data_IF_450447027624
#
_entry.id   IF_450447027624
#
_cell.length_a   1.000
_cell.length_b   1.000
_cell.length_c   1.000
_cell.angle_alpha   90.00
_cell.angle_beta   90.00
_cell.angle_gamma   90.00
#
_symmetry.space_group_name_H-M   'P 1'
#
loop_
_entity.id
_entity.type
_entity.pdbx_description
1 polymer ?
#
# COMPACT_ATOMS: atom_id res chain seq x y z
N UNK A 1 10.01 -17.75 16.98
CA UNK A 1 8.98 -16.80 17.12
C UNK A 1 8.31 -16.99 15.68
N UNK A 2 7.58 -17.97 15.67
CA UNK A 2 7.11 -17.56 14.07
C UNK A 2 6.67 -16.50 13.49
N UNK A 3 7.07 -16.22 12.14
CA UNK A 3 6.47 -15.27 11.52
C UNK A 3 5.36 -14.90 10.93
N UNK A 4 4.45 -13.83 11.92
CA UNK A 4 3.31 -13.83 10.99
C UNK A 4 3.32 -13.53 9.24
N UNK A 5 2.44 -14.33 8.73
CA UNK A 5 2.11 -14.05 7.59
C UNK A 5 1.30 -13.71 7.17
N UNK A 6 -0.05 -12.18 6.45
CA UNK A 6 -1.00 -12.12 6.30
C UNK A 6 -1.97 -13.53 4.73
N UNK A 7 -2.88 -13.55 5.32
CA UNK A 7 -3.44 -14.67 4.26
C UNK A 7 -4.61 -13.77 3.25
N UNK A 8 -4.87 -12.26 3.57
CA UNK A 8 -5.97 -11.97 2.84
C UNK A 8 -4.92 -10.53 1.76
N UNK A 9 -5.22 -10.10 1.25
CA UNK A 9 -4.92 -8.65 0.66
C UNK A 9 -5.37 -7.27 1.84
N UNK A 10 -7.10 -7.32 2.10
CA UNK A 10 -7.17 -6.75 2.69
C UNK A 10 -6.48 -7.10 4.08
N UNK A 11 -5.73 -8.34 5.02
CA UNK A 11 -5.41 -7.83 6.18
C UNK A 11 -3.91 -7.07 5.64
N UNK A 12 -3.43 -7.70 4.87
CA UNK A 12 -2.17 -7.02 4.85
C UNK A 12 -2.26 -5.56 4.51
N UNK A 13 -3.28 -4.79 3.73
CA UNK A 13 -3.32 -3.59 3.53
C UNK A 13 -4.01 -2.77 4.80
N UNK A 14 -4.55 -3.87 5.67
CA UNK A 14 -4.92 -2.44 7.01
C UNK A 14 -3.61 -1.83 7.46
N UNK A 15 -2.17 -2.67 7.33
CA UNK A 15 -1.22 -2.26 8.03
C UNK A 15 -0.13 -1.18 6.74
N UNK A 16 -0.05 -1.69 5.49
CA UNK A 16 0.51 -1.53 4.91
C UNK A 16 0.59 -0.53 4.31
N UNK A 17 -0.66 0.64 3.98
CA UNK A 17 -1.19 1.14 3.53
C UNK A 17 -0.35 2.21 4.54
N UNK A 18 -0.63 2.66 5.54
CA UNK A 18 -0.04 3.68 6.81
C UNK A 18 1.85 3.36 6.64
N UNK A 19 2.10 2.42 6.44
CA UNK A 19 2.94 1.69 6.57
C UNK A 19 4.25 2.39 5.33
N UNK A 20 3.75 2.88 4.68
CA UNK A 20 4.11 3.58 3.54
C UNK A 20 4.59 4.83 3.42
N UNK A 21 3.69 5.55 4.46
CA UNK A 21 4.27 6.95 5.18
C UNK A 21 4.05 8.25 3.85
N UNK A 22 3.70 8.00 3.16
CA UNK A 22 3.32 9.65 2.59
C UNK A 22 2.36 10.57 2.65
N UNK A 23 1.07 10.41 3.39
CA UNK A 23 0.52 11.21 4.24
C UNK A 23 1.22 11.82 5.06
N UNK A 24 2.21 11.85 5.87
CA UNK A 24 2.90 12.32 6.71
C UNK A 24 3.84 13.22 5.84
N UNK A 25 4.65 12.76 4.78
CA UNK A 25 5.73 13.34 3.80
C UNK A 25 4.79 14.13 3.10
N UNK A 26 4.13 14.20 2.41
CA UNK A 26 3.54 15.00 1.98
C UNK A 26 2.55 16.44 2.86
N UNK A 27 1.95 15.92 4.02
CA UNK A 27 2.00 17.14 5.08
C UNK A 27 3.01 17.96 5.07
N UNK A 28 4.01 16.86 5.52
CA UNK A 28 5.15 17.94 6.04
C UNK A 28 5.60 19.12 4.99
N UNK A 29 5.45 18.47 3.42
CA UNK A 29 6.51 19.44 3.08
C UNK A 29 5.00 20.77 2.17
N UNK A 30 3.71 20.07 2.39
CA UNK A 30 2.63 20.84 2.18
C UNK A 30 2.78 22.16 3.32
N UNK A 31 3.54 22.19 4.50
CA UNK A 31 3.40 23.30 5.97
C UNK A 31 4.41 24.06 5.39
N UNK A 32 5.46 24.23 4.57
CA UNK A 32 6.70 24.75 3.90
C UNK A 32 6.54 25.09 2.60
N UNK A 33 5.87 24.76 1.52
CA UNK A 33 5.61 24.74 0.23
C UNK A 33 4.11 24.65 -0.28
N UNK A 34 4.55 26.38 -0.95
CA UNK A 34 2.87 26.59 -2.00
C UNK A 34 2.08 27.63 -0.55
N UNK A 35 1.24 28.01 -0.95
CA UNK A 35 -0.03 28.55 -0.30
C UNK A 35 -0.56 27.93 1.35
N UNK A 36 -0.19 28.70 2.25
CA UNK A 36 -0.53 28.23 3.81
C UNK A 36 -1.61 27.78 3.92
N UNK A 37 -2.01 26.09 4.64
CA UNK A 37 -3.02 25.67 4.60
C UNK A 37 -3.40 25.47 6.05
N UNK A 38 -4.85 26.21 6.42
CA UNK A 38 -5.10 26.62 7.54
C UNK A 38 -5.50 24.98 8.20
N UNK A 39 -4.85 25.17 9.70
CA UNK A 39 -5.10 23.46 10.58
C UNK A 39 -6.64 22.59 10.31
N UNK A 40 -7.36 23.33 10.18
CA UNK A 40 -9.21 22.68 9.50
C UNK A 40 -8.80 22.16 8.13
N UNK A 41 -7.78 22.45 7.37
CA UNK A 41 -7.71 21.58 6.04
C UNK A 41 -7.22 20.62 6.54
N UNK A 42 -6.05 20.44 7.35
CA UNK A 42 -5.09 19.61 7.41
C UNK A 42 -5.95 18.12 8.51
N UNK A 43 -7.01 18.64 9.32
CA UNK A 43 -8.51 17.82 10.20
C UNK A 43 -9.43 17.49 8.88
N UNK A 44 -9.36 18.01 8.00
CA UNK A 44 -10.83 17.90 7.25
C UNK A 44 -10.46 16.19 6.54
N UNK A 45 -12.18 15.94 6.68
CA UNK A 45 -12.52 14.70 5.90
C UNK A 45 -11.61 14.38 4.56
N UNK A 46 -11.62 15.69 3.80
CA UNK A 46 -11.57 15.32 2.83
C UNK A 46 -10.09 14.75 2.35
N UNK A 47 -9.22 15.95 3.07
CA UNK A 47 -7.84 15.80 3.43
C UNK A 47 -6.61 14.48 3.78
N UNK A 48 -7.95 14.01 4.82
CA UNK A 48 -7.59 12.49 5.16
C UNK A 48 -7.73 11.32 4.03
N UNK A 49 -8.71 11.56 3.59
CA UNK A 49 -9.35 10.50 2.64
C UNK A 49 -8.06 10.61 1.79
N UNK A 50 -7.92 11.95 0.86
CA UNK A 50 -6.71 12.23 -0.07
C UNK A 50 -5.52 11.71 0.49
N UNK A 51 -5.00 11.34 1.56
CA UNK A 51 -3.96 11.43 1.88
C UNK A 51 -3.87 9.63 1.99
N UNK A 52 -5.06 8.94 2.55
CA UNK A 52 -5.46 7.54 2.38
C UNK A 52 -5.21 7.29 0.94
N UNK A 53 -6.01 7.62 -0.06
CA UNK A 53 -5.68 7.18 -1.69
C UNK A 53 -4.06 7.59 -1.72
N UNK A 54 -3.77 8.32 -1.45
CA UNK A 54 -2.12 8.72 -1.80
C UNK A 54 -1.15 7.45 -0.84
N UNK A 55 -1.65 7.26 0.13
CA UNK A 55 -0.90 5.63 0.54
C UNK A 55 -1.14 4.77 0.17
N UNK A 56 -2.81 4.35 -0.23
CA UNK A 56 -3.05 3.28 -1.24
C UNK A 56 -2.08 2.90 -2.44
N UNK A 57 -2.41 4.37 -3.17
CA UNK A 57 -2.02 4.00 -4.78
C UNK A 57 -0.47 3.65 -4.02
N UNK A 58 0.24 4.46 -3.30
CA UNK A 58 1.97 4.80 -3.05
C UNK A 58 2.36 3.34 -2.89
N UNK A 59 1.13 2.64 -2.24
CA UNK A 59 1.61 1.17 -1.50
C UNK A 59 1.47 -0.25 -2.63
N UNK A 60 0.74 -0.10 -3.27
CA UNK A 60 0.28 -0.98 -4.41
C UNK A 60 1.34 -1.02 -6.03
N UNK A 61 1.76 0.53 -6.24
CA UNK A 61 2.82 0.71 -6.86
C UNK A 61 4.05 0.16 -6.41
N UNK A 62 4.47 0.32 -5.50
CA UNK A 62 5.58 0.19 -4.50
C UNK A 62 5.54 -1.63 -5.02
N UNK A 63 4.68 -2.06 -4.29
CA UNK A 63 4.18 -3.71 -4.13
C UNK A 63 4.56 -4.30 -6.12
N UNK A 64 3.57 -3.66 -6.70
CA UNK A 64 3.83 -3.99 -8.43
C UNK A 64 5.43 -3.59 -8.80
N UNK A 65 6.03 -2.64 -8.44
CA UNK A 65 6.99 -2.37 -8.40
C UNK A 65 8.58 -3.57 -8.21
N UNK A 66 7.92 -3.76 -6.65
CA UNK A 66 9.04 -5.05 -6.16
C UNK A 66 8.96 -6.28 -5.75
N UNK A 67 7.65 -6.54 -6.21
CA UNK A 67 7.22 -7.76 -5.67
C UNK A 67 8.46 -8.85 -6.30
N UNK A 68 9.13 -8.99 -6.73
CA UNK A 68 10.00 -10.02 -7.41
C UNK A 68 10.84 -9.93 -6.63
N UNK A 69 11.32 -8.77 -6.24
CA UNK A 69 12.63 -8.46 -5.37
C UNK A 69 12.13 -9.06 -3.77
N UNK A 70 11.01 -8.75 -3.35
CA UNK A 70 10.20 -9.40 -2.49
C UNK A 70 9.61 -10.72 -2.08
N UNK A 71 9.56 -11.23 -2.75
CA UNK A 71 9.76 -12.98 -2.90
C UNK A 71 10.98 -13.54 -2.75
N UNK A 72 11.73 -13.00 -3.62
CA UNK A 72 13.39 -13.74 -3.56
C UNK A 72 14.25 -13.28 -1.92
N UNK A 73 13.26 -12.66 -0.70
CA UNK A 73 13.88 -12.12 0.36
C UNK A 73 12.60 -12.59 0.92
N UNK A 74 11.57 -13.78 0.44
CA UNK A 74 10.74 -14.69 1.23
C UNK A 74 9.97 -13.42 2.39
N UNK A 75 9.56 -12.11 1.60
CA UNK A 75 8.47 -11.35 1.94
C UNK A 75 7.52 -11.53 1.06
N UNK A 76 5.87 -11.20 1.93
CA UNK A 76 4.58 -11.16 0.86
C UNK A 76 4.10 -9.92 0.98
N UNK A 77 3.30 -9.42 0.17
CA UNK A 77 3.30 -8.36 -0.42
C UNK A 77 1.48 -8.37 -1.16
N UNK A 78 1.17 -7.58 -1.71
CA UNK A 78 -0.55 -7.31 -2.10
C UNK A 78 -0.73 -8.32 -3.45
N UNK A 79 0.36 -7.90 -4.51
CA UNK A 79 0.60 -8.70 -5.65
C UNK A 79 0.68 -10.53 -5.14
N UNK A 80 1.46 -10.59 -4.15
CA UNK A 80 1.74 -11.76 -3.88
C UNK A 80 0.29 -12.84 -3.86
N UNK A 81 -0.15 -12.13 -2.36
CA UNK A 81 -1.49 -12.01 -1.48
C UNK A 81 -3.19 -12.39 -2.99
N UNK A 82 -2.71 -11.36 -3.89
CA UNK A 82 -3.75 -11.60 -5.24
C UNK A 82 -3.75 -12.76 -5.64
N UNK A 83 -2.12 -13.47 -6.06
CA UNK A 83 -2.38 -14.26 -6.90
C UNK A 83 -2.16 -15.76 -6.15
N UNK A 84 -2.07 -15.92 -5.54
CA UNK A 84 -2.33 -16.87 -4.50
C UNK A 84 -4.06 -16.71 -3.85
N UNK A 85 -4.89 -15.92 -3.43
CA UNK A 85 -6.19 -15.92 -3.57
C UNK A 85 -7.01 -16.11 -4.77
N UNK A 86 -6.28 -15.88 -5.66
CA UNK A 86 -7.13 -16.37 -7.42
C UNK A 86 -6.87 -17.76 -7.57
N UNK A 87 -5.78 -18.39 -7.29
CA UNK A 87 -5.37 -20.14 -7.15
C UNK A 87 -6.32 -21.01 -7.11
N UNK A 88 -7.04 -20.85 -6.00
CA UNK A 88 -7.76 -21.93 -5.29
C UNK A 88 -6.62 -22.77 -4.42
N UNK A 89 -5.29 -22.61 -4.68
CA UNK A 89 -4.37 -23.13 -4.12
C UNK A 89 -3.02 -23.76 -4.76
N UNK A 90 -3.39 -23.50 -6.66
CA UNK A 90 -2.75 -24.12 -7.91
C UNK A 90 -2.23 -22.46 -8.13
N UNK A 91 -1.14 -22.31 -7.65
CA UNK A 91 0.04 -21.38 -8.58
C UNK A 91 -0.80 -20.52 -9.51
N UNK A 92 -1.37 -19.26 -8.88
CA UNK A 92 -1.32 -18.13 -9.38
C UNK A 92 -0.46 -17.46 -10.13
N UNK A 93 -0.54 -16.79 -10.89
CA UNK A 93 0.66 -15.70 -11.59
C UNK A 93 0.55 -14.55 -11.41
N UNK A 94 1.48 -13.90 -10.69
CA UNK A 94 1.95 -12.70 -10.15
C UNK A 94 1.86 -12.08 -10.99
N UNK A 95 1.82 -12.24 -12.66
CA UNK A 95 2.02 -11.23 -13.47
C UNK A 95 0.44 -10.85 -14.20
N UNK A 96 -0.35 -12.32 -13.83
CA UNK A 96 -1.66 -11.89 -13.84
C UNK A 96 -2.20 -10.90 -12.53
N UNK A 97 -2.02 -10.76 -11.39
CA UNK A 97 -1.86 -9.96 -10.44
C UNK A 97 -1.86 -8.32 -10.45
N UNK A 98 -1.07 -8.02 -11.67
CA UNK A 98 -0.86 -6.32 -11.72
C UNK A 98 -1.15 -5.84 -12.76
N UNK A 99 -2.23 -6.87 -13.55
CA UNK A 99 -3.24 -6.40 -14.60
C UNK A 99 -4.46 -5.81 -14.01
N UNK A 100 -5.12 -6.00 -12.90
CA UNK A 100 -6.22 -6.07 -12.27
C UNK A 100 -5.78 -5.04 -11.55
N UNK A 101 -4.89 -4.44 -10.85
CA UNK A 101 -4.25 -3.36 -10.29
C UNK A 101 -4.46 -1.91 -10.88
#
# INVERSE_FOLDING_TARGET
MDKYVPTTVEEYMSAAVDSFAVGPIITSAALFVGPELSEEVFRSEEYIHLMNLANTIGRLLNDMQTYEKEIKMGKVNSVMLHALSHSGGGGGSPEASMEEA
#
